data_IF_886299437088
#
_entry.id   IF_886299437088
#
_cell.length_a   1.000
_cell.length_b   1.000
_cell.length_c   1.000
_cell.angle_alpha   90.00
_cell.angle_beta   90.00
_cell.angle_gamma   90.00
#
_symmetry.space_group_name_H-M   'P 1'
#
loop_
_entity.id
_entity.type
_entity.pdbx_description
1 polymer ?
#
# COMPACT_ATOMS: atom_id res chain seq x y z
N UNK A 1 13.40 -16.76 -10.93
CA UNK A 1 14.49 -15.96 -10.54
C UNK A 1 14.75 -15.57 -11.43
N UNK A 2 14.31 -15.19 -12.46
CA UNK A 2 15.39 -15.06 -13.81
C UNK A 2 14.19 -14.12 -15.25
N UNK A 3 13.27 -13.29 -14.46
CA UNK A 3 11.92 -12.94 -15.51
C UNK A 3 11.85 -11.42 -15.31
N UNK A 4 12.43 -10.77 -14.38
CA UNK A 4 12.86 -9.16 -13.76
C UNK A 4 13.88 -8.44 -14.61
N UNK A 5 14.85 -8.56 -15.53
CA UNK A 5 16.04 -7.98 -16.00
C UNK A 5 15.58 -7.64 -17.72
N UNK A 6 14.60 -7.78 -18.74
CA UNK A 6 14.61 -7.81 -20.06
C UNK A 6 13.98 -6.47 -20.47
N UNK A 7 12.86 -5.92 -19.42
CA UNK A 7 12.31 -5.16 -19.85
C UNK A 7 12.28 -3.42 -19.91
N UNK A 8 13.34 -3.00 -19.80
CA UNK A 8 14.16 -1.68 -20.00
C UNK A 8 13.55 -1.21 -21.43
N UNK A 9 12.67 -0.90 -22.08
CA UNK A 9 12.55 -0.40 -23.36
C UNK A 9 11.28 -1.07 -24.09
N UNK A 10 9.53 -1.66 -23.54
CA UNK A 10 8.50 -2.25 -24.24
C UNK A 10 7.35 -0.95 -23.56
N UNK A 11 6.89 -0.72 -24.01
CA UNK A 11 5.45 0.25 -23.87
C UNK A 11 4.63 -0.57 -23.04
N UNK A 12 4.00 0.56 -21.70
CA UNK A 12 3.30 0.39 -20.59
C UNK A 12 2.12 -0.42 -20.94
N UNK A 13 1.86 0.04 -22.76
CA UNK A 13 0.56 -0.91 -23.23
C UNK A 13 0.64 -2.12 -23.22
N UNK A 14 1.43 -3.03 -23.83
CA UNK A 14 1.87 -4.54 -23.78
C UNK A 14 1.63 -5.35 -23.31
N UNK A 15 2.17 -4.44 -21.31
CA UNK A 15 1.87 -5.30 -20.38
C UNK A 15 0.29 -5.33 -19.99
N UNK A 16 -0.07 -4.46 -19.73
CA UNK A 16 -1.60 -4.72 -19.57
C UNK A 16 -2.12 -4.92 -20.82
N UNK A 17 -1.82 -5.59 -21.80
CA UNK A 17 -2.47 -6.38 -23.05
C UNK A 17 -2.05 -7.78 -22.51
N UNK A 18 -1.11 -7.86 -22.42
CA UNK A 18 -0.62 -9.34 -21.82
C UNK A 18 -1.31 -9.49 -20.67
N UNK A 19 -1.70 -9.10 -19.58
CA UNK A 19 -2.24 -8.95 -18.43
C UNK A 19 -3.61 -9.70 -18.70
N UNK A 20 -4.21 -8.65 -19.94
CA UNK A 20 -5.36 -8.99 -19.96
C UNK A 20 -5.95 -9.92 -20.83
N UNK A 21 -4.91 -10.46 -21.93
CA UNK A 21 -5.34 -11.74 -22.61
C UNK A 21 -4.82 -12.99 -21.46
N UNK A 22 -4.16 -12.97 -20.57
CA UNK A 22 -3.74 -14.16 -19.54
C UNK A 22 -5.23 -13.80 -18.46
N UNK A 23 -5.73 -12.98 -17.96
CA UNK A 23 -7.20 -12.78 -17.60
C UNK A 23 -8.23 -13.57 -17.87
N UNK A 24 -8.77 -13.50 -19.58
CA UNK A 24 -8.98 -14.18 -20.44
C UNK A 24 -9.10 -15.76 -20.85
N UNK A 25 -7.74 -15.74 -19.90
CA UNK A 25 -7.45 -17.36 -20.19
C UNK A 25 -8.47 -18.41 -19.13
N UNK A 26 -9.03 -19.47 -19.76
CA UNK A 26 -10.25 -20.05 -19.33
C UNK A 26 -9.44 -20.61 -17.72
N UNK A 27 -8.25 -20.88 -17.62
CA UNK A 27 -7.62 -21.38 -16.28
C UNK A 27 -7.61 -20.68 -14.95
N UNK A 28 -8.34 -19.08 -15.30
CA UNK A 28 -8.13 -18.80 -14.27
C UNK A 28 -9.75 -19.14 -13.76
N UNK A 29 -10.21 -19.54 -12.70
CA UNK A 29 -11.77 -19.93 -12.04
C UNK A 29 -12.22 -18.46 -12.21
N UNK A 30 -14.03 -18.65 -12.06
CA UNK A 30 -14.15 -16.94 -11.95
C UNK A 30 -14.24 -16.16 -10.56
N UNK A 31 -13.78 -17.53 -9.81
CA UNK A 31 -14.03 -16.85 -8.44
C UNK A 31 -12.49 -15.91 -8.37
N UNK A 32 -11.50 -17.09 -8.74
CA UNK A 32 -10.04 -15.87 -9.17
C UNK A 32 -10.47 -14.76 -9.72
N UNK A 33 -11.24 -14.46 -10.36
CA UNK A 33 -11.30 -12.77 -11.24
C UNK A 33 -12.26 -11.97 -10.53
N UNK A 34 -13.33 -12.81 -10.18
CA UNK A 34 -14.16 -11.81 -9.11
C UNK A 34 -13.67 -11.45 -7.95
N UNK A 35 -12.63 -12.08 -7.14
CA UNK A 35 -11.88 -11.89 -5.98
C UNK A 35 -10.50 -10.96 -6.44
N UNK A 36 -10.20 -11.00 -7.43
CA UNK A 36 -8.82 -9.48 -8.30
C UNK A 36 -9.81 -8.40 -8.61
N UNK A 37 -11.18 -8.42 -9.01
CA UNK A 37 -11.71 -6.91 -8.87
C UNK A 37 -12.04 -6.57 -8.06
N UNK A 38 -12.72 -7.33 -6.87
CA UNK A 38 -13.11 -6.92 -5.46
C UNK A 38 -11.87 -6.64 -4.49
N UNK A 39 -10.73 -7.11 -4.82
CA UNK A 39 -9.50 -6.67 -4.31
C UNK A 39 -9.63 -4.91 -4.95
N UNK A 40 -9.20 -4.87 -5.93
CA UNK A 40 -9.26 -3.57 -6.75
C UNK A 40 -9.73 -2.59 -6.09
N UNK A 41 -11.18 -2.83 -5.83
CA UNK A 41 -12.23 -1.79 -5.53
C UNK A 41 -12.21 -1.70 -3.65
N UNK A 42 -11.25 -2.46 -3.23
CA UNK A 42 -10.84 -2.36 -1.76
C UNK A 42 -9.27 -2.53 -1.54
N UNK A 43 -8.79 -1.56 -2.43
CA UNK A 43 -7.62 -0.89 -2.28
C UNK A 43 -7.35 0.08 -0.90
N UNK A 44 -6.71 0.41 -0.36
CA UNK A 44 -6.48 1.15 0.81
C UNK A 44 -7.16 0.99 2.13
N UNK A 45 -8.47 -0.19 1.70
CA UNK A 45 -9.23 -0.88 2.75
C UNK A 45 -8.94 -2.14 3.43
N UNK A 46 -9.48 -2.28 4.56
CA UNK A 46 -9.41 -4.07 5.39
C UNK A 46 -9.92 -4.52 3.81
N UNK A 47 -10.23 -6.02 4.08
CA UNK A 47 -10.48 -6.80 2.68
C UNK A 47 -11.66 -7.24 3.16
N UNK A 48 -12.89 -7.28 2.60
CA UNK A 48 -14.61 -7.57 2.53
C UNK A 48 -14.31 -8.98 2.43
N UNK A 49 -14.66 -9.99 2.76
CA UNK A 49 -14.83 -11.33 1.65
C UNK A 49 -16.23 -11.25 1.22
N UNK A 50 -17.22 -10.80 2.19
CA UNK A 50 -18.40 -10.38 1.62
C UNK A 50 -18.82 -9.73 0.74
N UNK A 51 -17.68 -9.29 0.35
CA UNK A 51 -18.23 -7.96 -0.70
C UNK A 51 -17.86 -8.95 -2.35
N UNK A 52 -16.97 -9.67 -2.52
CA UNK A 52 -16.91 -10.60 -3.25
C UNK A 52 -18.13 -11.26 -4.20
N UNK A 53 -18.31 -10.40 -5.42
CA UNK A 53 -19.81 -10.75 -6.32
C UNK A 53 -19.72 -12.47 -6.95
N UNK A 54 -20.44 -13.09 -6.85
CA UNK A 54 -20.51 -14.09 -7.49
C UNK A 54 -21.22 -15.59 -6.44
N UNK A 55 -21.51 -15.23 -5.45
CA UNK A 55 -21.87 -16.04 -4.29
C UNK A 55 -21.00 -17.01 -4.24
N UNK A 56 -19.63 -16.79 -3.81
CA UNK A 56 -18.94 -17.76 -2.92
C UNK A 56 -18.30 -17.78 -1.84
N UNK A 57 -18.30 -19.40 -1.43
CA UNK A 57 -17.64 -19.31 -0.25
C UNK A 57 -16.51 -18.70 0.53
N UNK A 58 -17.02 -18.52 1.60
CA UNK A 58 -14.77 -17.28 2.10
C UNK A 58 -14.02 -18.47 1.91
N UNK A 59 -14.17 -19.80 1.80
CA UNK A 59 -12.75 -20.94 1.40
C UNK A 59 -12.29 -20.71 0.14
N UNK A 60 -13.43 -20.15 -0.82
CA UNK A 60 -12.95 -20.11 -2.42
C UNK A 60 -12.32 -19.07 -2.87
N UNK A 61 -12.64 -17.60 -2.05
CA UNK A 61 -12.09 -16.63 -1.96
C UNK A 61 -10.92 -16.48 -1.32
N UNK A 62 -10.56 -17.11 -0.40
CA UNK A 62 -9.40 -17.70 0.80
C UNK A 62 -8.44 -18.01 -0.31
N UNK A 63 -8.61 -19.09 -0.94
CA UNK A 63 -7.37 -19.86 -2.39
C UNK A 63 -7.69 -19.12 -3.34
N UNK A 64 -8.80 -17.69 -3.84
CA UNK A 64 -8.13 -17.11 -4.94
C UNK A 64 -7.03 -16.46 -4.62
N UNK A 65 -6.97 -15.44 -2.84
CA UNK A 65 -6.38 -14.68 -2.96
C UNK A 65 -4.93 -15.70 -2.36
N UNK A 66 -5.35 -16.30 -2.08
CA UNK A 66 -3.55 -17.09 -2.07
C UNK A 66 -3.26 -17.26 -3.50
N UNK A 67 -3.65 -17.99 -4.80
CA UNK A 67 -3.46 -18.07 -6.15
C UNK A 67 -2.68 -16.88 -6.56
N UNK A 68 -3.50 -15.56 -6.14
CA UNK A 68 -3.24 -13.97 -6.60
C UNK A 68 -1.88 -13.80 -5.82
N UNK A 69 -1.83 -14.13 -4.71
CA UNK A 69 -0.31 -13.52 -3.75
C UNK A 69 0.66 -14.22 -4.55
N UNK A 70 0.33 -15.65 -4.31
CA UNK A 70 1.51 -16.35 -4.94
C UNK A 70 1.90 -16.27 -6.60
N UNK A 71 1.34 -16.22 -7.26
CA UNK A 71 1.28 -15.26 -8.48
C UNK A 71 1.68 -13.80 -8.80
N UNK A 72 2.06 -13.58 -7.54
CA UNK A 72 3.00 -11.73 -7.29
C UNK A 72 1.88 -10.67 -7.62
N UNK A 73 0.59 -11.43 -7.80
CA UNK A 73 -0.45 -10.22 -8.80
C UNK A 73 -1.11 -9.18 -7.40
N UNK A 74 -1.28 -9.71 -6.07
CA UNK A 74 -1.66 -8.67 -4.58
C UNK A 74 -0.70 -9.36 -4.00
N UNK A 75 -0.13 -7.77 -3.38
CA UNK A 75 0.54 -8.33 -1.53
C UNK A 75 -0.36 -7.25 -0.95
N UNK A 76 0.04 -8.53 0.23
CA UNK A 76 -1.03 -8.64 1.21
C UNK A 76 -0.12 -7.52 2.37
N UNK A 77 -0.61 -6.29 2.76
CA UNK A 77 -0.67 -5.42 3.90
C UNK A 77 -1.40 -5.98 5.25
N UNK A 78 -0.03 -6.27 6.30
CA UNK A 78 -0.99 -7.08 7.61
C UNK A 78 -1.06 -6.39 8.45
N UNK A 79 -2.04 -6.13 9.44
CA UNK A 79 -2.33 -5.73 10.24
C UNK A 79 -1.33 -6.31 11.60
N UNK A 80 -0.50 -5.34 12.34
CA UNK A 80 0.14 -5.20 13.36
C UNK A 80 -0.35 -4.74 14.59
N UNK A 81 -0.03 -5.13 16.21
CA UNK A 81 -0.02 -4.33 17.11
C UNK A 81 0.73 -3.32 17.58
N UNK A 82 2.14 -3.94 16.61
CA UNK A 82 3.24 -2.78 16.66
C UNK A 82 3.61 -2.23 18.35
N UNK A 83 3.88 -3.67 19.17
CA UNK A 83 4.14 -3.32 20.59
C UNK A 83 5.55 -3.32 20.76
N UNK A 84 6.47 -4.40 20.02
CA UNK A 84 7.60 -4.71 19.58
C UNK A 84 7.98 -5.38 18.07
N UNK A 85 9.52 -5.65 17.93
CA UNK A 85 9.97 -6.40 16.72
C UNK A 85 10.14 -7.43 16.84
N UNK A 86 9.90 -9.03 16.14
CA UNK A 86 9.98 -8.01 14.81
C UNK A 86 7.90 -7.83 14.14
N UNK A 87 7.68 -7.33 13.52
CA UNK A 87 6.55 -6.80 13.38
C UNK A 87 5.48 -8.02 13.42
N UNK A 88 5.79 -8.93 12.46
CA UNK A 88 4.99 -9.85 11.94
C UNK A 88 5.22 -10.75 13.01
N UNK A 89 5.11 -10.72 14.15
CA UNK A 89 4.60 -11.43 15.32
C UNK A 89 3.41 -11.35 15.91
N UNK A 90 3.09 -9.87 15.85
CA UNK A 90 1.81 -9.52 16.10
C UNK A 90 0.91 -9.39 15.41
N UNK A 91 0.52 -10.25 14.20
CA UNK A 91 -0.61 -10.04 13.18
C UNK A 91 -1.77 -10.66 13.30
N UNK A 92 -2.46 -9.74 13.35
CA UNK A 92 -3.98 -10.29 13.12
C UNK A 92 -4.30 -10.36 11.91
N UNK A 93 -4.40 -11.87 11.13
CA UNK A 93 -4.94 -12.23 10.24
C UNK A 93 -6.16 -11.78 9.66
N UNK A 94 -7.04 -11.59 10.37
CA UNK A 94 -8.46 -11.23 10.17
C UNK A 94 -9.01 -9.76 9.53
N UNK A 95 -7.80 -8.82 9.49
CA UNK A 95 -7.38 -7.29 9.56
C UNK A 95 -5.96 -8.00 7.96
N UNK A 96 -6.75 -7.48 6.84
CA UNK A 96 -5.62 -7.55 6.14
C UNK A 96 -6.26 -6.61 4.65
N UNK A 97 -5.24 -5.79 4.27
CA UNK A 97 -5.95 -5.07 3.10
C UNK A 97 -4.75 -5.61 2.10
N UNK A 98 -5.06 -5.40 1.05
CA UNK A 98 -4.17 -5.63 -0.24
C UNK A 98 -3.86 -4.56 -1.31
N UNK A 99 -2.33 -4.75 -2.02
CA UNK A 99 -2.01 -3.75 -2.44
C UNK A 99 -2.30 -4.50 -3.78
N UNK A 100 -2.50 -4.03 -5.15
CA UNK A 100 -2.04 -4.87 -6.30
C UNK A 100 -0.28 -4.28 -6.97
N UNK A 101 0.26 -4.97 -7.59
CA UNK A 101 1.45 -5.50 -7.62
C UNK A 101 1.83 -4.01 -8.65
N UNK A 102 0.85 -3.17 -9.23
CA UNK A 102 1.04 -1.91 -10.20
C UNK A 102 0.09 -0.95 -10.16
N UNK A 103 0.32 0.06 -10.37
CA UNK A 103 -1.00 1.18 -10.21
C UNK A 103 -1.98 1.34 -11.32
N UNK A 104 -1.23 0.77 -12.92
CA UNK A 104 -1.71 0.97 -13.77
C UNK A 104 -2.73 0.29 -14.21
N UNK A 105 -2.19 -1.50 -13.47
CA UNK A 105 -2.96 -2.58 -13.63
C UNK A 105 -4.52 -2.02 -12.61
N UNK A 106 -4.35 -1.42 -11.77
CA UNK A 106 -5.18 -0.83 -10.97
C UNK A 106 -6.45 -0.02 -11.56
N UNK A 107 -5.37 0.86 -11.96
CA UNK A 107 -6.31 1.40 -12.76
C UNK A 107 -7.34 1.29 -14.21
N UNK A 108 -6.90 0.11 -14.90
CA UNK A 108 -7.33 -0.42 -15.78
C UNK A 108 -7.98 -1.40 -15.17
N UNK A 109 -8.27 -2.15 -14.14
CA UNK A 109 -9.40 -3.01 -13.54
C UNK A 109 -10.84 -1.80 -12.58
N UNK A 110 -10.07 -0.53 -13.04
CA UNK A 110 -11.27 -0.12 -12.63
C UNK A 110 -12.04 1.09 -13.41
N UNK A 111 -11.60 0.63 -14.83
CA UNK A 111 -11.91 1.12 -16.05
C UNK A 111 -11.34 2.03 -16.51
N UNK A 112 -10.27 2.30 -15.68
CA UNK A 112 -9.69 3.87 -16.72
C UNK A 112 -8.77 3.12 -17.74
N UNK A 113 -9.35 3.08 -18.98
CA UNK A 113 -8.63 2.56 -19.93
C UNK A 113 -7.32 3.38 -20.59
N UNK A 114 -7.20 3.41 -21.79
CA UNK A 114 -6.57 3.69 -22.57
C UNK A 114 -6.13 5.29 -23.07
N UNK A 115 -7.25 6.49 -22.02
CA UNK A 115 -6.92 8.18 -21.74
C UNK A 115 -5.70 7.94 -20.49
N UNK A 116 -5.08 6.97 -20.04
CA UNK A 116 -4.54 6.89 -18.76
C UNK A 116 -3.45 8.01 -18.83
N UNK A 117 -2.52 8.16 -19.73
CA UNK A 117 -1.61 9.10 -19.95
C UNK A 117 -2.11 10.53 -19.60
N UNK A 118 -3.36 10.87 -20.06
CA UNK A 118 -3.97 12.30 -20.22
C UNK A 118 -4.55 12.34 -18.31
N UNK A 119 -5.53 11.11 -18.12
CA UNK A 119 -6.08 11.02 -17.11
C UNK A 119 -4.79 10.95 -15.53
N UNK A 120 -3.72 10.59 -15.95
CA UNK A 120 -2.97 10.30 -14.84
C UNK A 120 -1.89 11.74 -14.92
N UNK A 121 -2.03 12.14 -15.42
CA UNK A 121 -1.14 13.58 -15.94
C UNK A 121 -2.31 14.54 -15.00
N UNK A 122 -3.26 14.73 -15.39
CA UNK A 122 -4.42 15.73 -14.68
C UNK A 122 -4.52 15.19 -13.78
N UNK A 123 -4.80 13.68 -13.30
CA UNK A 123 -4.45 13.15 -11.46
C UNK A 123 -3.43 13.50 -10.84
N UNK A 124 -2.13 13.56 -11.44
CA UNK A 124 -1.04 14.18 -10.62
C UNK A 124 -0.40 15.22 -10.92
N UNK A 125 -0.88 15.51 -11.44
CA UNK A 125 -0.20 17.72 -12.01
C UNK A 125 -1.34 18.31 -11.53
N UNK A 126 -2.43 18.44 -12.31
CA UNK A 126 -3.81 19.42 -12.35
C UNK A 126 -4.44 19.75 -10.63
N UNK A 127 -4.38 18.79 -9.69
CA UNK A 127 -4.64 18.66 -8.81
C UNK A 127 -6.53 18.27 -8.61
N UNK A 128 -6.65 17.50 -10.16
CA UNK A 128 -8.22 17.21 -9.72
C UNK A 128 -9.21 16.35 -8.50
N UNK A 129 -9.22 17.30 -8.05
CA UNK A 129 -9.90 17.26 -6.91
C UNK A 129 -11.07 15.85 -6.89
N UNK A 130 -11.46 15.52 -7.76
CA UNK A 130 -12.70 14.32 -8.58
C UNK A 130 -12.20 13.04 -8.95
N UNK A 131 -10.65 12.60 -8.44
CA UNK A 131 -10.87 11.22 -7.99
C UNK A 131 -11.64 10.42 -6.65
N UNK A 132 -12.53 9.89 -7.27
CA UNK A 132 -12.75 8.53 -6.09
C UNK A 132 -11.56 7.94 -5.78
N UNK A 133 -11.08 8.00 -4.56
CA UNK A 133 -10.03 6.82 -3.38
C UNK A 133 -8.10 7.62 -4.14
N UNK A 134 -8.67 8.84 -4.60
CA UNK A 134 -7.03 9.21 -4.83
C UNK A 134 -6.04 9.08 -3.85
N UNK A 135 -6.75 9.00 -2.41
CA UNK A 135 -5.65 8.63 -1.20
C UNK A 135 -5.53 7.02 -1.33
N UNK A 136 -6.22 6.19 -1.49
CA UNK A 136 -5.70 4.70 -1.07
C UNK A 136 -4.67 4.40 -2.47
N UNK A 137 -4.92 5.13 -3.67
CA UNK A 137 -3.67 4.57 -4.85
C UNK A 137 -2.67 5.23 -4.46
N UNK A 138 -2.55 6.73 -3.89
CA UNK A 138 -0.85 6.92 -3.63
C UNK A 138 -0.48 6.20 -1.77
N UNK A 139 -1.67 5.73 -0.92
CA UNK A 139 -0.95 4.45 -0.47
C UNK A 139 -0.71 3.97 -0.95
N UNK A 140 -1.40 2.85 -1.85
CA UNK A 140 -0.49 1.93 -2.41
C UNK A 140 0.48 2.22 -3.79
N UNK A 141 0.76 2.80 -4.12
CA UNK A 141 2.05 3.86 -4.77
C UNK A 141 3.22 3.55 -3.67
N UNK A 142 3.05 4.40 -2.71
CA UNK A 142 3.70 4.45 -1.27
C UNK A 142 4.22 3.18 -1.16
N UNK A 143 3.46 1.81 -0.59
CA UNK A 143 3.90 0.43 -0.54
C UNK A 143 4.31 0.00 -1.36
N UNK A 144 4.22 0.16 -2.36
CA UNK A 144 4.73 -0.60 -3.66
C UNK A 144 6.39 0.01 -3.38
N UNK A 145 6.64 1.41 -3.64
CA UNK A 145 8.36 1.85 -3.22
C UNK A 145 8.62 1.78 -1.90
N UNK A 146 7.68 1.73 -1.04
CA UNK A 146 8.56 0.82 0.18
C UNK A 146 9.38 -0.79 0.06
N UNK A 147 8.28 -1.29 -0.98
CA UNK A 147 9.11 -3.24 -1.44
C UNK A 147 10.19 -2.93 -2.04
N UNK A 148 10.12 -2.29 -2.99
CA UNK A 148 11.30 -1.88 -4.42
C UNK A 148 12.72 -1.75 -3.31
N UNK A 149 12.62 -0.59 -2.08
CA UNK A 149 13.65 -0.29 -1.76
C UNK A 149 14.25 -1.05 -0.56
N UNK A 150 13.35 -1.82 -0.39
CA UNK A 150 13.87 -3.03 0.86
C UNK A 150 14.96 -4.34 0.22
N UNK A 151 15.59 -4.90 1.53
CA UNK A 151 16.76 -5.75 0.61
C UNK A 151 16.00 -6.75 0.47
N UNK A 152 17.04 -7.15 -0.86
CA UNK A 152 16.37 -8.61 -2.01
C UNK A 152 16.78 -9.87 -1.21
N UNK A 153 17.61 -9.52 -0.28
CA UNK A 153 17.90 -10.96 0.15
C UNK A 153 17.45 -11.26 1.27
N UNK A 154 16.33 -10.80 2.09
CA UNK A 154 15.36 -10.88 3.11
C UNK A 154 13.89 -11.05 2.67
N UNK A 155 13.08 -11.63 3.46
CA UNK A 155 11.52 -11.68 3.17
C UNK A 155 11.16 -10.34 3.72
N UNK A 156 10.50 -9.25 3.17
CA UNK A 156 9.41 -8.21 3.31
C UNK A 156 8.15 -8.55 3.50
N UNK A 157 7.12 -7.96 4.33
CA UNK A 157 5.94 -8.09 4.28
C UNK A 157 5.98 -6.63 4.93
N UNK A 158 4.50 -5.83 4.33
CA UNK A 158 4.07 -4.54 4.83
C UNK A 158 3.05 -4.86 5.67
N UNK A 159 3.63 -3.96 6.54
CA UNK A 159 2.19 -3.86 7.75
C UNK A 159 1.80 -2.28 7.99
N UNK A 160 0.46 -2.40 8.54
CA UNK A 160 -0.57 -1.45 8.96
C UNK A 160 -1.08 -1.18 10.62
N UNK A 161 -1.43 -0.33 10.81
CA UNK A 161 -2.18 -0.22 12.37
C UNK A 161 -2.89 0.31 12.00
N UNK A 162 -3.50 -0.40 13.49
CA UNK A 162 -5.41 0.01 13.07
C UNK A 162 -5.54 -0.14 14.34
N UNK A 163 -6.48 1.13 15.19
CA UNK A 163 -7.47 1.16 16.37
C UNK A 163 -8.54 0.08 16.29
N UNK A 164 -8.36 -1.33 17.06
CA UNK A 164 -9.47 -2.09 17.27
C UNK A 164 -10.44 -2.10 18.03
N UNK A 165 -10.40 -1.10 18.98
CA UNK A 165 -11.93 -0.36 20.05
C UNK A 165 -12.89 0.43 19.47
N UNK A 166 -13.88 -0.04 19.91
CA UNK A 166 -14.97 0.62 19.47
C UNK A 166 -14.96 2.02 19.29
N UNK A 167 -15.37 2.47 18.20
CA UNK A 167 -15.83 4.13 18.26
C UNK A 167 -14.75 4.48 17.95
N UNK A 168 -13.79 3.96 17.74
CA UNK A 168 -12.42 4.89 17.56
C UNK A 168 -12.03 4.56 16.64
N UNK A 169 -11.88 5.11 15.05
CA UNK A 169 -11.22 4.69 14.09
C UNK A 169 -10.07 5.47 13.43
N UNK A 170 -9.14 4.90 14.28
CA UNK A 170 -7.59 5.72 14.06
C UNK A 170 -6.61 4.47 13.38
N UNK A 171 -6.12 4.67 12.00
CA UNK A 171 -5.43 3.93 10.86
C UNK A 171 -4.10 4.62 10.85
N UNK A 172 -3.02 3.79 10.86
CA UNK A 172 -1.94 4.51 10.25
C UNK A 172 -1.63 3.39 9.08
N UNK A 173 -1.35 4.20 7.93
CA UNK A 173 -0.85 3.31 6.23
C UNK A 173 0.47 2.60 6.58
N UNK A 174 1.18 2.82 6.88
CA UNK A 174 2.34 1.68 7.04
C UNK A 174 3.39 1.80 8.54
N UNK A 175 3.64 0.84 8.95
CA UNK A 175 4.69 1.00 10.19
C UNK A 175 5.54 -0.04 9.57
N UNK A 176 6.68 0.65 10.05
CA UNK A 176 8.09 -0.06 9.75
C UNK A 176 8.97 -0.29 10.82
N UNK A 177 9.91 -1.32 10.78
CA UNK A 177 10.94 -1.00 11.28
C UNK A 177 12.21 -0.77 11.38
N UNK A 178 13.14 -0.02 12.04
CA UNK A 178 14.26 0.18 11.76
C UNK A 178 15.33 -0.25 12.87
N UNK A 179 16.46 -0.95 12.60
CA UNK A 179 16.78 -1.42 13.67
C UNK A 179 15.70 -2.31 15.03
N UNK A 180 15.35 -1.91 15.64
CA UNK A 180 15.09 -2.22 16.93
C UNK A 180 13.81 -1.12 17.16
N UNK A 181 13.66 0.51 16.30
CA UNK A 181 12.64 1.23 16.12
C UNK A 181 11.60 0.89 15.53
N UNK A 182 10.46 0.90 15.93
CA UNK A 182 9.64 0.95 15.17
C UNK A 182 8.73 2.58 14.22
N UNK A 183 8.70 2.43 13.63
CA UNK A 183 8.52 3.61 12.76
C UNK A 183 6.94 3.69 11.88
N UNK A 184 5.69 4.54 12.47
CA UNK A 184 5.10 4.82 11.59
C UNK A 184 4.83 6.10 10.50
N UNK A 185 4.27 5.35 9.68
CA UNK A 185 3.90 6.46 8.36
C UNK A 185 2.85 6.59 7.90
N UNK A 186 2.44 8.02 7.81
CA UNK A 186 1.26 8.66 7.42
C UNK A 186 1.32 8.85 5.79
N UNK A 187 0.88 8.65 4.99
CA UNK A 187 0.77 8.61 3.36
C UNK A 187 -0.69 9.88 3.35
N UNK A 188 0.20 10.84 2.26
CA UNK A 188 -1.72 11.88 2.13
C UNK A 188 -0.70 11.88 0.79
N UNK A 189 -1.92 12.23 -0.35
CA UNK A 189 -1.93 12.27 -1.39
C UNK A 189 -1.73 14.21 -2.15
N UNK A 190 -1.70 15.10 -1.25
CA UNK A 190 -1.51 16.46 -0.83
C UNK A 190 -0.70 16.82 -0.46
N UNK A 191 -0.50 18.30 -0.19
CA UNK A 191 0.00 18.72 0.93
C UNK A 191 -0.85 19.14 2.49
N UNK A 192 -2.07 18.77 2.35
CA UNK A 192 -2.70 19.24 3.31
C UNK A 192 -3.26 17.71 3.98
N UNK A 193 -3.84 17.48 5.00
CA UNK A 193 -4.83 16.12 5.55
C UNK A 193 -4.23 15.68 7.34
N UNK A 194 -5.19 15.16 7.56
CA UNK A 194 -5.26 14.87 8.94
C UNK A 194 -4.19 13.97 9.73
N UNK A 195 -3.32 14.45 10.87
CA UNK A 195 -2.60 13.59 11.28
C UNK A 195 -3.02 12.70 12.63
N UNK A 196 -4.45 12.45 12.83
CA UNK A 196 -4.89 12.61 14.12
C UNK A 196 -4.76 10.81 14.38
N UNK A 197 -4.70 10.12 13.74
CA UNK A 197 -4.50 8.71 13.78
C UNK A 197 -3.00 8.28 13.94
N UNK A 198 -1.92 8.83 13.15
CA UNK A 198 -0.71 9.07 13.42
C UNK A 198 -0.22 9.68 14.96
N UNK A 199 -0.96 10.27 15.30
CA UNK A 199 -0.95 11.03 17.01
C UNK A 199 -1.73 10.20 17.49
N UNK A 200 -2.11 9.56 18.13
CA UNK A 200 -2.93 8.62 18.29
C UNK A 200 -1.65 7.42 18.52
N UNK A 201 -1.15 6.95 17.40
CA UNK A 201 -0.15 5.62 17.48
C UNK A 201 0.70 6.14 18.39
N UNK A 202 1.16 7.62 17.97
CA UNK A 202 2.73 8.31 18.24
C UNK A 202 2.79 8.14 20.03
N UNK A 203 1.53 7.56 20.36
CA UNK A 203 1.31 8.03 21.71
C UNK A 203 2.06 6.62 22.80
N UNK A 204 2.00 5.91 22.30
CA UNK A 204 2.94 4.59 22.87
C UNK A 204 3.90 4.76 22.93
N UNK A 205 4.63 4.48 24.11
CA UNK A 205 5.84 5.06 24.48
C UNK A 205 7.25 4.99 23.90
N UNK A 206 7.02 3.72 23.65
CA UNK A 206 8.36 3.70 22.64
C UNK A 206 8.62 3.69 21.16
N UNK A 207 7.64 4.71 20.90
CA UNK A 207 7.63 5.34 19.53
C UNK A 207 8.51 6.59 19.55
N UNK A 208 9.97 6.67 18.45
CA UNK A 208 10.72 8.17 19.05
C UNK A 208 9.99 8.80 18.42
N UNK A 209 9.65 8.75 16.51
CA UNK A 209 9.53 9.78 16.12
C UNK A 209 8.54 8.57 14.62
N UNK A 210 7.85 9.57 13.71
CA UNK A 210 6.85 9.15 12.53
C UNK A 210 7.39 9.61 11.62
N UNK A 211 7.16 9.46 10.56
CA UNK A 211 7.20 9.82 8.68
C UNK A 211 5.87 10.26 8.44
N UNK A 212 5.74 11.59 7.97
CA UNK A 212 4.59 11.86 6.89
C UNK A 212 5.24 11.63 5.53
N UNK A 213 5.05 10.77 4.72
CA UNK A 213 5.12 11.39 2.97
C UNK A 213 4.06 11.91 2.33
N UNK A 214 4.16 12.99 1.77
CA UNK A 214 3.49 13.65 1.17
C UNK A 214 3.78 14.50 -0.09
N UNK A 215 3.11 14.69 -0.77
CA UNK A 215 3.58 16.21 -2.20
C UNK A 215 4.35 17.44 -1.53
N UNK A 216 4.94 17.55 -0.05
CA UNK A 216 5.95 18.39 0.59
C UNK A 216 6.93 18.09 0.24
N UNK A 217 7.99 19.30 0.42
CA UNK A 217 9.51 19.06 0.36
C UNK A 217 9.76 18.11 1.91
N UNK A 218 11.12 18.20 2.04
CA UNK A 218 11.80 17.35 3.34
C UNK A 218 11.75 18.56 3.87
N UNK A 219 11.49 18.08 5.34
CA UNK A 219 11.26 18.82 6.40
C UNK A 219 10.80 18.04 7.27
N UNK A 220 10.76 18.88 8.90
CA UNK A 220 10.57 18.48 9.38
C UNK A 220 9.35 19.18 11.00
N UNK A 221 8.53 18.37 11.92
CA UNK A 221 7.85 19.44 12.85
C UNK A 221 7.52 18.22 13.99
N UNK A 222 7.16 19.01 15.14
CA UNK A 222 6.87 17.91 16.23
C UNK A 222 5.23 18.34 16.52
N UNK A 223 4.98 16.66 16.80
CA UNK A 223 3.86 16.20 17.05
C UNK A 223 3.21 17.32 18.47
N UNK A 224 1.56 17.75 18.98
CA UNK A 224 1.04 17.83 20.04
C UNK A 224 1.90 17.69 21.60
N UNK A 225 2.45 16.25 21.10
CA UNK A 225 3.00 15.40 22.52
C UNK A 225 4.48 15.79 22.22
N UNK A 226 5.14 16.82 21.36
CA UNK A 226 6.91 16.90 21.67
C UNK A 226 7.69 15.46 20.45
N UNK A 227 6.70 14.85 20.28
CA UNK A 227 7.66 13.66 19.32
C UNK A 227 7.81 14.23 18.17
N UNK A 228 9.07 13.86 17.20
CA UNK A 228 9.30 14.57 15.88
C UNK A 228 8.26 13.69 14.20
N UNK A 229 8.31 14.18 13.70
CA UNK A 229 7.90 13.87 12.62
C UNK A 229 8.15 14.56 11.46
N UNK A 230 8.91 13.35 10.91
CA UNK A 230 9.75 13.49 9.27
C UNK A 230 9.02 13.87 8.29
N UNK A 231 8.77 14.77 7.51
CA UNK A 231 8.03 14.91 6.38
C UNK A 231 9.17 14.09 4.97
N UNK A 232 8.97 13.39 3.93
CA UNK A 232 9.21 12.56 3.16
C UNK A 232 8.66 12.67 1.68
N UNK A 233 8.93 13.76 0.97
CA UNK A 233 8.66 13.15 -0.07
C UNK A 233 8.28 12.22 -0.99
N UNK A 234 6.95 11.63 -1.47
CA UNK A 234 6.80 10.82 -1.94
C UNK A 234 8.04 10.41 -3.19
N UNK A 235 7.66 11.04 -3.73
CA UNK A 235 8.82 10.36 -4.68
C UNK A 235 10.68 10.09 -4.03
N UNK A 236 10.73 10.68 -2.86
CA UNK A 236 11.61 10.51 -2.09
C UNK A 236 11.72 9.16 -0.99
N UNK A 237 10.97 7.95 -1.40
CA UNK A 237 10.69 6.93 -0.11
C UNK A 237 11.88 5.93 -0.18
N UNK A 238 12.81 6.25 -1.16
CA UNK A 238 13.99 5.37 -1.07
C UNK A 238 14.81 6.41 -0.42
N UNK A 239 15.03 6.99 -0.13
CA UNK A 239 16.08 7.40 0.88
C UNK A 239 15.58 7.15 2.54
N UNK A 240 14.77 6.43 2.59
CA UNK A 240 14.03 6.03 4.08
C UNK A 240 14.73 4.87 4.42
N UNK A 241 15.34 3.99 2.95
CA UNK A 241 16.47 3.00 3.48
C UNK A 241 18.03 3.29 3.14
N UNK A 242 18.08 4.56 2.43
CA UNK A 242 19.72 5.15 2.47
C UNK A 242 20.40 4.68 3.80
N UNK A 243 21.11 4.04 3.95
CA UNK A 243 22.39 3.37 5.16
C UNK A 243 23.29 5.10 5.02
N UNK A 244 23.09 4.81 6.54
CA UNK A 244 23.51 6.02 7.52
C UNK A 244 23.74 7.38 7.42
N UNK A 245 23.32 7.66 8.78
CA UNK A 245 23.18 9.16 9.45
C UNK A 245 22.68 10.47 8.98
N UNK A 246 21.66 10.23 8.05
CA UNK A 246 21.37 11.89 7.26
C UNK A 246 19.97 12.10 7.41
N UNK A 247 18.88 11.31 8.23
CA UNK A 247 17.66 12.01 8.64
C UNK A 247 17.98 12.07 10.22
N UNK A 248 19.11 12.44 11.19
CA UNK A 248 18.96 13.35 12.14
C UNK A 248 19.21 14.97 12.04
#
# INVERSE_FOLDING_TARGET
MKLLVVLEGCAISSWCTLFCLAFSCPLWGTATRQTLFSVAHQVGSKFVFSQVEGGYTTAQVKNALEMLRDAGIIIPVWHTAANGIPLGAEINPKFVKYNLIDHGFLLNLLGIGDSTNSIVKELLVDNAADLVDKGSLTEMVAGLELLKYMSPNERHDLYYWQNLTRGTVSEVDYVLSRGIDIVPMEVKSGLRGSMASLYVFMEKEHIKYAIRCSLENFGEFVSPKGKKILVNPLYAISNLFSCGERLL
#
